data_IF_612257889109
#
_entry.id   IF_612257889109
#
_cell.length_a   1.000
_cell.length_b   1.000
_cell.length_c   1.000
_cell.angle_alpha   90.00
_cell.angle_beta   90.00
_cell.angle_gamma   90.00
#
_symmetry.space_group_name_H-M   'P 1'
#
loop_
_entity.id
_entity.type
_entity.pdbx_description
1 polymer ?
#
# COMPACT_ATOMS: atom_id res chain seq x y z
N UNK A 1 8.32 19.31 49.53
CA UNK A 1 8.81 19.82 48.11
C UNK A 1 8.65 19.13 47.09
N UNK A 2 8.08 19.87 45.91
CA UNK A 2 7.81 18.59 45.21
C UNK A 2 8.44 19.21 43.92
N UNK A 3 8.80 18.07 42.71
CA UNK A 3 9.27 18.18 41.35
C UNK A 3 8.87 16.53 40.88
N UNK A 4 7.64 16.47 40.39
CA UNK A 4 7.50 16.90 38.53
C UNK A 4 7.99 15.86 38.26
N UNK A 5 6.99 14.71 37.35
CA UNK A 5 6.33 15.11 36.17
C UNK A 5 6.90 14.97 34.59
N UNK A 6 6.81 13.52 34.30
CA UNK A 6 7.53 13.16 32.96
C UNK A 6 5.64 12.44 32.67
N UNK A 7 4.88 12.75 32.79
CA UNK A 7 3.93 12.34 32.05
C UNK A 7 3.58 12.90 30.21
N UNK A 8 4.24 12.73 29.55
CA UNK A 8 4.04 12.95 28.21
C UNK A 8 2.77 13.09 27.84
N UNK A 9 2.13 13.88 27.80
CA UNK A 9 0.90 14.15 27.14
C UNK A 9 0.42 13.73 25.72
N UNK A 10 -0.20 12.99 25.61
CA UNK A 10 -0.14 12.30 24.35
C UNK A 10 -0.96 12.96 23.37
N UNK A 11 -1.70 14.45 23.91
CA UNK A 11 -2.66 15.02 24.02
C UNK A 11 -2.26 16.48 22.91
N UNK A 12 -1.78 15.85 21.72
CA UNK A 12 -1.58 16.98 20.74
C UNK A 12 -0.80 16.53 19.27
N UNK A 13 -1.02 15.20 18.73
CA UNK A 13 -1.46 14.68 17.71
C UNK A 13 -1.88 15.66 16.18
N UNK A 14 -1.69 16.31 15.72
CA UNK A 14 -2.42 16.94 14.61
C UNK A 14 -3.71 15.98 13.91
N UNK A 15 -4.68 15.85 13.88
CA UNK A 15 -6.11 14.60 13.45
C UNK A 15 -5.66 15.21 11.78
N UNK A 16 -5.37 16.53 11.42
CA UNK A 16 -5.58 16.62 10.29
C UNK A 16 -4.16 16.07 9.48
N UNK A 17 -3.29 15.61 9.99
CA UNK A 17 -2.25 15.23 9.81
C UNK A 17 -2.41 13.66 8.94
N UNK A 18 -3.03 12.74 9.60
CA UNK A 18 -3.19 11.47 9.15
C UNK A 18 -4.23 10.90 8.19
N UNK A 19 -5.49 12.42 8.29
CA UNK A 19 -5.95 11.98 7.10
C UNK A 19 -5.22 12.13 5.52
N UNK A 20 -4.62 13.51 5.89
CA UNK A 20 -3.28 13.95 4.89
C UNK A 20 -2.38 13.07 3.79
N UNK A 21 -1.87 12.35 5.15
CA UNK A 21 -1.09 11.22 5.13
C UNK A 21 -1.62 10.26 4.18
N UNK A 22 -2.59 9.21 4.83
CA UNK A 22 -3.50 8.53 4.25
C UNK A 22 -4.35 8.78 3.08
N UNK A 23 -4.61 9.79 2.34
CA UNK A 23 -4.89 10.63 1.04
C UNK A 23 -3.75 10.17 0.16
N UNK A 24 -2.27 10.26 0.39
CA UNK A 24 -1.47 10.15 -0.72
C UNK A 24 -1.54 8.52 -1.00
N UNK A 25 -1.66 7.54 -0.14
CA UNK A 25 -1.76 6.49 -0.65
C UNK A 25 -3.20 5.97 -1.20
N UNK A 26 -2.81 5.47 -2.61
CA UNK A 26 -4.12 4.95 -3.72
C UNK A 26 -4.88 4.25 -2.91
N UNK A 27 -6.19 4.45 -3.56
CA UNK A 27 -7.45 3.99 -2.87
C UNK A 27 -7.78 2.42 -2.95
N UNK A 28 -7.56 1.58 -1.72
CA UNK A 28 -7.78 0.16 -2.08
C UNK A 28 -9.08 -0.03 -3.06
N UNK A 29 -9.09 -0.81 -4.55
CA UNK A 29 -9.66 -0.80 -5.21
C UNK A 29 -10.04 -1.83 -5.75
N UNK A 30 -9.26 -3.57 -4.74
CA UNK A 30 -9.03 -4.74 -5.68
C UNK A 30 -8.17 -5.47 -5.30
N UNK A 31 -7.62 -6.71 -5.49
CA UNK A 31 -7.03 -7.63 -5.69
C UNK A 31 -5.67 -6.84 -5.76
N UNK A 32 -5.65 -6.26 -6.94
CA UNK A 32 -4.64 -5.02 -7.69
C UNK A 32 -3.72 -4.21 -6.43
N UNK A 33 -4.22 -4.03 -5.66
CA UNK A 33 -3.04 -2.57 -5.03
C UNK A 33 -3.27 -3.99 -3.01
N UNK A 34 -4.22 -4.40 -3.34
CA UNK A 34 -4.06 -5.23 -1.84
C UNK A 34 -2.67 -5.83 -1.29
N UNK A 35 -1.90 -5.98 -2.08
CA UNK A 35 -1.03 -6.59 -1.56
C UNK A 35 0.24 -5.29 -1.27
N UNK A 36 0.09 -4.43 -2.04
CA UNK A 36 0.94 -3.27 -1.47
C UNK A 36 0.27 -2.51 -0.40
N UNK A 37 -1.19 -2.23 -0.57
CA UNK A 37 -1.80 -1.36 0.35
C UNK A 37 -1.78 -0.79 2.22
N UNK A 38 -2.12 -1.97 2.66
CA UNK A 38 -1.38 -2.37 3.89
C UNK A 38 -0.24 -2.15 4.21
N UNK A 39 0.75 -2.64 2.89
CA UNK A 39 2.60 -2.00 3.38
C UNK A 39 2.60 -0.54 2.93
N UNK A 40 1.56 0.09 2.81
CA UNK A 40 1.83 1.54 2.19
C UNK A 40 1.56 2.14 3.57
N UNK A 41 0.12 1.81 4.14
CA UNK A 41 -0.71 1.99 5.34
C UNK A 41 0.09 2.12 6.37
N UNK A 42 0.87 0.52 6.74
CA UNK A 42 1.73 0.53 7.68
C UNK A 42 3.36 1.82 7.71
N UNK A 43 3.55 1.87 6.62
CA UNK A 43 5.19 2.77 6.79
C UNK A 43 4.60 4.21 6.74
N UNK A 44 3.02 4.30 6.62
CA UNK A 44 2.11 6.31 6.71
C UNK A 44 1.73 6.50 7.66
N UNK A 45 1.65 5.40 8.53
CA UNK A 45 1.17 5.25 9.90
C UNK A 45 2.28 5.66 10.75
N UNK A 46 3.50 4.47 10.57
CA UNK A 46 4.93 4.47 10.95
C UNK A 46 5.70 6.13 11.14
N UNK A 47 5.69 6.57 10.09
CA UNK A 47 6.24 8.35 9.95
C UNK A 47 5.52 8.92 10.73
N UNK A 48 4.27 8.58 11.37
CA UNK A 48 3.20 9.56 12.12
C UNK A 48 3.52 9.07 13.67
N UNK A 49 3.07 7.14 14.22
CA UNK A 49 3.05 6.78 15.43
C UNK A 49 3.00 5.26 14.64
N UNK A 50 4.41 4.75 15.49
CA UNK A 50 4.47 3.02 15.10
C UNK A 50 3.33 2.41 16.01
N UNK A 51 3.04 2.94 16.82
CA UNK A 51 2.12 2.44 17.66
C UNK A 51 0.48 2.06 16.93
N UNK A 52 0.60 3.08 16.39
CA UNK A 52 -1.31 2.74 15.35
C UNK A 52 -1.20 1.57 14.54
N UNK A 53 -0.11 1.04 13.87
CA UNK A 53 -0.10 0.00 12.54
C UNK A 53 -0.55 -1.02 13.75
N UNK A 54 0.07 -1.74 14.99
CA UNK A 54 -0.34 -3.08 15.98
C UNK A 54 -1.97 -2.57 16.51
N UNK A 55 -2.64 -1.46 16.53
CA UNK A 55 -4.00 -0.77 17.22
C UNK A 55 -5.08 -1.50 15.15
N UNK A 56 -4.52 -1.44 14.57
CA UNK A 56 -4.79 -1.97 13.55
C UNK A 56 -4.70 -3.83 12.73
N UNK A 57 -3.84 -4.07 13.31
CA UNK A 57 -3.99 -5.70 12.93
C UNK A 57 -3.90 -6.33 14.69
N UNK A 58 -3.85 -6.17 15.59
CA UNK A 58 -3.59 -6.72 16.81
C UNK A 58 -4.61 -5.71 18.06
N UNK A 59 -5.48 -4.74 17.43
CA UNK A 59 -6.09 -4.06 17.85
C UNK A 59 -7.30 -4.81 19.18
N UNK A 60 -8.19 -4.05 19.48
CA UNK A 60 -9.25 -5.01 20.25
C UNK A 60 -10.45 -5.44 19.08
N UNK A 61 -10.90 -6.55 19.06
CA UNK A 61 -12.20 -6.97 18.61
C UNK A 61 -13.78 -6.36 18.75
N UNK A 62 -13.44 -6.13 20.10
CA UNK A 62 -14.53 -5.05 20.41
C UNK A 62 -14.62 -3.98 20.56
N UNK A 63 -15.39 -3.08 20.91
CA UNK A 63 -15.59 -2.13 20.82
C UNK A 63 -14.95 -1.63 22.27
N UNK A 64 -14.71 -0.33 22.81
CA UNK A 64 -14.30 -0.12 24.15
C UNK A 64 -15.79 0.65 24.87
N UNK A 65 -16.23 -0.45 26.22
CA UNK A 65 -16.61 -0.12 26.68
C UNK A 65 -16.38 1.56 27.09
N UNK A 66 -17.52 2.17 27.57
CA UNK A 66 -17.55 3.81 27.53
C UNK A 66 -16.68 4.28 29.06
N UNK A 67 -15.71 3.80 29.38
CA UNK A 67 -15.28 4.25 30.66
C UNK A 67 -14.21 5.32 30.77
N UNK A 68 -14.35 6.11 29.86
CA UNK A 68 -14.11 7.58 29.83
C UNK A 68 -12.55 7.65 29.74
N UNK A 69 -12.02 6.63 29.14
CA UNK A 69 -10.28 6.43 28.66
C UNK A 69 -10.44 7.13 27.02
N UNK A 70 -8.82 7.73 27.20
CA UNK A 70 -9.00 8.58 26.08
C UNK A 70 -8.34 7.81 24.95
N UNK A 71 -8.94 6.67 24.98
CA UNK A 71 -8.58 5.75 23.89
C UNK A 71 -9.49 5.51 22.84
N UNK A 72 -10.99 6.44 22.65
CA UNK A 72 -11.65 6.02 21.47
C UNK A 72 -11.74 7.04 20.46
N UNK A 73 -11.15 8.01 20.58
CA UNK A 73 -10.94 9.01 19.28
C UNK A 73 -10.02 8.62 18.35
N UNK A 74 -8.64 8.65 18.20
CA UNK A 74 -7.97 7.38 17.52
C UNK A 74 -8.48 5.88 16.51
N UNK A 75 -8.82 5.40 17.32
CA UNK A 75 -9.53 4.11 16.79
C UNK A 75 -10.96 5.41 15.80
N UNK A 76 -11.98 5.51 16.12
CA UNK A 76 -12.69 6.38 15.13
C UNK A 76 -12.32 7.27 14.23
N UNK A 77 -10.95 8.09 14.25
CA UNK A 77 -10.38 8.48 13.12
C UNK A 77 -10.16 7.56 12.07
N UNK A 78 -8.73 6.84 12.70
CA UNK A 78 -8.00 5.79 12.01
C UNK A 78 -8.89 4.88 11.10
N UNK A 79 -10.02 4.42 11.79
CA UNK A 79 -11.64 3.65 11.30
C UNK A 79 -12.18 4.44 10.22
N UNK A 80 -12.10 5.83 10.26
CA UNK A 80 -12.94 6.74 9.01
C UNK A 80 -11.80 6.95 8.06
N UNK A 81 -10.67 7.10 8.30
CA UNK A 81 -9.36 7.33 7.74
C UNK A 81 -9.01 6.37 6.39
N UNK A 82 -9.34 4.79 7.09
CA UNK A 82 -9.63 3.50 6.45
C UNK A 82 -10.73 3.39 5.28
N UNK A 83 -11.58 4.07 5.67
CA UNK A 83 -13.06 4.28 5.30
C UNK A 83 -12.67 4.84 3.97
N UNK A 84 -12.39 6.30 4.18
CA UNK A 84 -11.96 6.89 2.79
C UNK A 84 -11.06 6.70 2.11
N UNK A 85 -9.79 5.40 2.46
CA UNK A 85 -8.56 5.03 1.60
C UNK A 85 -9.20 3.61 0.94
N UNK A 86 -10.51 3.23 0.78
CA UNK A 86 -11.24 2.35 0.25
C UNK A 86 -12.09 2.11 -0.79
N UNK A 87 -11.99 1.73 -1.46
CA UNK A 87 -13.25 1.78 -2.72
C UNK A 87 -14.52 1.72 -2.66
N UNK A 88 -15.92 2.53 -3.17
CA UNK A 88 -17.35 2.71 -2.46
C UNK A 88 -17.93 1.17 -2.13
N UNK A 89 -17.58 0.04 -2.89
CA UNK A 89 -17.69 -1.46 -2.78
C UNK A 89 -17.52 -2.31 -1.40
N UNK A 90 -15.90 -1.62 -1.48
CA UNK A 90 -15.56 -2.30 -0.08
C UNK A 90 -15.46 -1.77 1.26
N UNK A 91 -16.14 -0.43 0.91
CA UNK A 91 -16.65 0.52 1.98
C UNK A 91 -17.94 -0.26 2.55
N UNK A 92 -18.62 -0.87 2.20
CA UNK A 92 -19.75 -1.36 2.46
C UNK A 92 -19.53 -2.80 2.78
N UNK A 93 -18.58 -3.20 2.55
CA UNK A 93 -17.82 -4.55 3.06
C UNK A 93 -17.83 -4.28 4.72
N UNK A 94 -17.22 -3.49 4.70
CA UNK A 94 -16.51 -2.73 5.84
C UNK A 94 -17.10 -1.85 7.06
N UNK A 95 -18.91 -1.40 6.66
CA UNK A 95 -19.41 -0.89 7.51
C UNK A 95 -19.72 -1.40 8.58
N UNK A 96 -20.02 -3.04 9.02
CA UNK A 96 -20.31 -3.08 9.78
C UNK A 96 -19.31 -3.48 10.87
N UNK A 97 -18.56 -2.95 10.68
CA UNK A 97 -17.19 -3.56 11.30
C UNK A 97 -17.29 -2.12 12.36
N UNK A 98 -17.22 -2.70 13.96
CA UNK A 98 -17.02 -1.58 15.05
C UNK A 98 -15.44 -1.19 16.03
N UNK A 99 -14.45 -2.13 15.03
CA UNK A 99 -13.34 -1.55 15.03
C UNK A 99 -12.38 -1.53 14.08
N UNK A 100 -11.36 -1.36 14.07
CA UNK A 100 -10.26 -1.22 13.03
C UNK A 100 -10.23 -2.23 12.34
N UNK A 101 -9.64 -3.51 13.85
CA UNK A 101 -9.39 -4.64 13.01
C UNK A 101 -10.40 -5.69 12.78
N UNK A 102 -11.66 -5.20 13.12
CA UNK A 102 -12.63 -6.39 12.35
C UNK A 102 -12.61 -5.40 10.70
N UNK A 103 -12.57 -4.14 10.81
CA UNK A 103 -12.54 -3.78 9.26
C UNK A 103 -11.16 -4.21 8.46
N UNK A 104 -9.94 -4.41 8.94
CA UNK A 104 -9.20 -5.28 8.14
C UNK A 104 -9.32 -6.41 8.26
N UNK A 105 -9.62 -7.44 9.13
CA UNK A 105 -9.58 -8.52 8.65
C UNK A 105 -10.88 -9.18 8.00
N UNK A 106 -11.95 -7.97 7.85
CA UNK A 106 -12.86 -8.52 6.93
C UNK A 106 -12.15 -8.31 5.38
N UNK A 107 -11.32 -7.01 5.20
CA UNK A 107 -10.18 -6.83 3.84
C UNK A 107 -10.17 -7.80 3.32
N UNK A 108 -9.16 -8.22 4.74
CA UNK A 108 -8.25 -9.34 4.66
C UNK A 108 -8.67 -10.44 3.70
N UNK A 109 -9.66 -11.26 4.88
CA UNK A 109 -10.35 -12.32 3.85
C UNK A 109 -11.14 -11.98 2.77
N UNK A 110 -11.89 -10.97 2.01
CA UNK A 110 -11.90 -10.51 1.14
C UNK A 110 -11.16 -11.07 -0.05
N UNK A 111 -9.65 -10.60 0.57
CA UNK A 111 -8.60 -10.46 -0.76
C UNK A 111 -7.94 -12.16 -0.96
N UNK A 112 -8.10 -12.77 0.27
CA UNK A 112 -6.82 -13.85 1.14
C UNK A 112 -7.97 -14.84 0.39
N UNK A 113 -9.27 -15.00 0.26
CA UNK A 113 -10.32 -15.52 0.17
C UNK A 113 -10.66 -15.87 -1.67
N UNK A 114 -9.60 -17.08 -1.74
CA UNK A 114 -9.48 -17.20 -2.98
C UNK A 114 -8.67 -16.56 -4.22
N UNK A 115 -8.69 -15.30 -4.23
CA UNK A 115 -7.84 -14.28 -5.40
C UNK A 115 -6.43 -14.45 -4.94
N UNK A 116 -5.99 -13.94 -3.90
CA UNK A 116 -4.16 -13.95 -3.56
C UNK A 116 -3.45 -14.62 -4.31
N UNK A 117 -3.50 -16.01 -4.49
CA UNK A 117 -2.79 -16.75 -4.99
C UNK A 117 -2.83 -17.08 -5.93
N UNK A 118 -3.37 -16.10 -6.90
CA UNK A 118 -3.12 -15.55 -8.73
C UNK A 118 -2.62 -14.57 -8.43
N UNK A 119 -2.83 -13.41 -7.96
CA UNK A 119 -1.78 -12.02 -7.96
C UNK A 119 -0.99 -12.08 -7.45
N UNK A 120 -0.37 -12.79 -6.67
CA UNK A 120 0.78 -12.81 -5.90
C UNK A 120 2.09 -13.32 -7.40
N UNK A 121 1.56 -14.77 -8.21
CA UNK A 121 2.74 -14.88 -8.91
C UNK A 121 2.59 -14.13 -9.91
N UNK A 122 2.03 -13.44 -10.63
CA UNK A 122 2.41 -12.48 -11.49
C UNK A 122 2.65 -11.16 -11.17
N UNK A 123 2.50 -10.82 -9.87
CA UNK A 123 3.22 -9.76 -9.36
C UNK A 123 4.65 -9.75 -8.97
N UNK A 124 4.96 -11.09 -8.78
CA UNK A 124 6.38 -11.85 -8.41
C UNK A 124 6.96 -12.15 -9.89
N UNK A 125 6.21 -12.40 -10.86
CA UNK A 125 7.05 -12.79 -12.08
C UNK A 125 7.16 -11.06 -12.95
N UNK A 126 6.24 -10.24 -12.67
CA UNK A 126 6.43 -8.81 -13.35
C UNK A 126 7.69 -8.18 -12.25
N UNK A 127 8.26 -8.34 -11.07
CA UNK A 127 9.22 -7.80 -10.58
C UNK A 127 10.25 -8.52 -10.63
N UNK A 128 10.05 -9.78 -11.02
CA UNK A 128 11.49 -10.49 -10.90
C UNK A 128 12.36 -10.52 -12.56
N UNK A 129 10.89 -10.07 -13.55
CA UNK A 129 11.86 -9.30 -15.02
C UNK A 129 12.40 -8.20 -15.13
N UNK A 130 13.91 -8.95 -15.04
CA UNK A 130 15.41 -7.73 -14.81
C UNK A 130 15.94 -7.60 -16.33
N UNK A 131 16.59 -6.83 -16.66
CA UNK A 131 17.61 -7.04 -17.83
C UNK A 131 18.53 -7.66 -17.56
N UNK A 132 18.93 -8.14 -18.30
CA UNK A 132 20.75 -8.98 -18.48
C UNK A 132 21.07 -8.65 -19.55
N UNK A 133 22.44 -8.06 -19.23
CA UNK A 133 23.29 -7.72 -20.69
C UNK A 133 23.64 -8.31 -21.83
N UNK A 134 22.71 -9.85 -21.85
CA UNK A 134 23.27 -10.77 -22.69
C UNK A 134 21.32 -10.98 -23.99
N UNK A 135 20.54 -10.10 -23.32
CA UNK A 135 19.08 -10.38 -24.01
C UNK A 135 19.54 -9.08 -24.79
N UNK A 136 18.52 -9.17 -26.01
CA UNK A 136 18.23 -7.79 -26.59
C UNK A 136 17.36 -6.64 -25.80
N UNK A 137 17.70 -4.95 -26.01
CA UNK A 137 16.96 -4.54 -24.87
C UNK A 137 15.71 -4.49 -25.95
N UNK A 138 15.06 -4.50 -26.90
CA UNK A 138 13.24 -4.66 -27.19
C UNK A 138 12.82 -5.93 -26.98
N UNK A 139 13.51 -6.87 -26.61
CA UNK A 139 12.82 -8.07 -26.28
C UNK A 139 12.40 -8.12 -24.69
N UNK A 140 13.52 -7.60 -23.52
CA UNK A 140 13.42 -7.04 -22.58
C UNK A 140 11.98 -6.19 -22.76
N UNK A 141 12.33 -5.35 -22.81
CA UNK A 141 10.73 -4.36 -22.88
C UNK A 141 10.00 -4.95 -23.15
N UNK A 142 9.87 -5.91 -24.36
CA UNK A 142 8.28 -6.02 -24.35
C UNK A 142 8.06 -7.41 -23.38
N UNK A 143 9.26 -8.01 -23.00
CA UNK A 143 8.87 -9.38 -22.30
C UNK A 143 8.24 -8.47 -20.61
N UNK A 144 8.80 -7.50 -20.53
CA UNK A 144 8.61 -6.52 -19.20
C UNK A 144 7.27 -5.89 -19.41
N UNK A 145 6.72 -5.60 -20.17
CA UNK A 145 5.61 -4.76 -20.80
C UNK A 145 4.44 -6.15 -20.84
N UNK A 146 4.89 -7.07 -21.09
CA UNK A 146 3.69 -8.28 -21.49
C UNK A 146 3.63 -8.68 -20.04
N UNK A 147 4.31 -8.81 -19.17
CA UNK A 147 4.43 -8.89 -17.39
C UNK A 147 3.58 -7.93 -16.79
N UNK A 148 3.55 -6.66 -17.66
CA UNK A 148 3.15 -6.02 -16.73
C UNK A 148 1.21 -5.64 -16.97
N UNK A 149 1.16 -5.86 -18.26
CA UNK A 149 0.14 -6.04 -18.90
C UNK A 149 -1.11 -7.71 -18.17
N UNK A 150 -0.47 -8.45 -17.92
CA UNK A 150 -0.53 -9.91 -17.47
C UNK A 150 -0.84 -9.13 -15.87
N UNK A 151 -0.51 -8.38 -15.48
CA UNK A 151 -0.37 -8.44 -14.08
C UNK A 151 -1.69 -7.33 -14.07
N UNK A 152 -2.01 -6.29 -14.39
CA UNK A 152 -2.74 -5.52 -14.90
C UNK A 152 -4.52 -5.80 -15.18
N UNK A 153 -4.06 -6.86 -16.39
CA UNK A 153 -5.51 -7.38 -16.42
C UNK A 153 -5.99 -8.38 -15.22
N UNK A 154 -4.96 -8.85 -14.43
CA UNK A 154 -5.39 -9.57 -13.09
C UNK A 154 -5.94 -9.02 -12.43
N UNK A 155 -5.43 -7.15 -12.03
CA UNK A 155 -6.07 -6.50 -10.96
C UNK A 155 -7.14 -5.53 -12.01
N UNK A 156 -7.63 -5.98 -12.73
CA UNK A 156 -9.18 -5.76 -13.19
C UNK A 156 -8.83 -3.79 -13.15
N UNK A 157 -8.11 -3.18 -13.39
CA UNK A 157 -7.40 -1.66 -13.12
C UNK A 157 -7.37 -1.63 -14.31
N UNK A 158 -7.51 -0.13 -15.06
CA UNK A 158 -7.09 0.08 -16.21
C UNK A 158 -6.00 0.67 -16.54
N UNK A 159 -4.93 1.08 -15.55
CA UNK A 159 -3.20 0.81 -15.10
C UNK A 159 -2.83 0.90 -14.07
N UNK A 160 -1.35 0.25 -13.71
CA UNK A 160 -0.98 1.07 -12.54
C UNK A 160 -0.47 2.17 -12.42
N UNK A 161 -0.55 2.91 -11.62
CA UNK A 161 0.06 4.53 -11.65
C UNK A 161 1.74 4.60 -12.51
N UNK A 162 1.91 5.29 -13.56
CA UNK A 162 3.12 5.73 -14.09
C UNK A 162 4.12 5.67 -13.00
N UNK A 163 4.36 6.15 -12.14
CA UNK A 163 5.77 6.02 -11.32
C UNK A 163 5.87 4.77 -10.91
N UNK A 164 4.94 3.89 -10.15
CA UNK A 164 5.32 2.82 -9.89
C UNK A 164 5.69 2.12 -11.18
N UNK A 165 5.17 1.90 -12.04
CA UNK A 165 6.07 1.43 -13.55
C UNK A 165 7.08 1.90 -13.87
N UNK A 166 7.63 3.32 -13.77
CA UNK A 166 8.76 3.48 -14.41
C UNK A 166 9.81 3.34 -13.12
N UNK A 167 9.36 3.12 -11.58
CA UNK A 167 10.13 3.01 -10.73
C UNK A 167 10.10 1.32 -11.00
N UNK A 168 9.33 0.79 -11.17
CA UNK A 168 10.25 -0.60 -11.00
C UNK A 168 10.91 -0.77 -12.29
N UNK A 169 11.04 -0.08 -13.54
CA UNK A 169 11.25 -0.85 -14.86
C UNK A 169 12.94 -0.62 -14.10
N UNK A 170 13.14 0.83 -13.71
CA UNK A 170 14.61 1.34 -13.00
C UNK A 170 15.08 0.71 -12.61
N UNK A 171 14.34 0.09 -11.69
CA UNK A 171 15.00 -0.96 -10.34
C UNK A 171 15.18 -2.48 -11.65
N UNK A 172 14.53 -3.13 -12.78
CA UNK A 172 14.48 -4.04 -13.70
C UNK A 172 15.86 -3.69 -14.44
N UNK A 173 16.59 -2.65 -15.00
CA UNK A 173 17.23 -2.22 -15.49
C UNK A 173 18.70 -2.05 -14.87
N UNK A 174 18.44 -1.58 -13.65
CA UNK A 174 19.72 -1.06 -12.64
C UNK A 174 20.44 -2.45 -11.49
N UNK A 175 19.58 -3.39 -11.69
CA UNK A 175 19.24 -4.67 -10.59
C UNK A 175 20.98 -5.55 -11.63
N UNK A 176 21.26 -5.88 -12.90
CA UNK A 176 22.40 -6.30 -13.31
C UNK A 176 23.92 -5.57 -13.02
N UNK A 177 23.90 -4.72 -12.57
CA UNK A 177 24.88 -3.87 -12.27
C UNK A 177 26.24 -3.45 -13.03
N UNK A 178 25.60 -3.54 -14.46
CA UNK A 178 26.60 -3.62 -15.34
C UNK A 178 26.21 -2.14 -16.06
N UNK A 179 27.41 -1.16 -16.09
CA UNK A 179 27.22 -0.02 -16.85
C UNK A 179 26.56 0.01 -18.38
N UNK A 180 26.44 -1.37 -19.07
CA UNK A 180 26.21 -1.52 -20.04
C UNK A 180 24.67 -1.93 -19.86
N UNK A 181 24.28 -2.05 -18.84
CA UNK A 181 22.74 -2.34 -18.53
C UNK A 181 21.53 -1.01 -17.84
N UNK A 182 22.52 0.25 -18.10
CA UNK A 182 22.20 1.79 -17.79
C UNK A 182 21.82 2.29 -18.86
N UNK A 183 23.24 2.03 -19.98
CA UNK A 183 23.83 3.18 -20.95
C UNK A 183 22.73 2.71 -22.44
N UNK A 184 22.07 1.65 -22.49
CA UNK A 184 21.22 1.66 -23.59
C UNK A 184 19.66 2.94 -23.53
N UNK A 185 18.95 2.31 -21.92
CA UNK A 185 18.44 3.26 -21.78
C UNK A 185 18.51 5.03 -22.01
N UNK A 186 19.76 5.44 -21.71
CA UNK A 186 19.67 6.40 -22.35
C UNK A 186 19.91 6.86 -23.78
N UNK A 187 19.19 6.12 -24.70
CA UNK A 187 18.76 6.15 -26.17
C UNK A 187 17.52 6.39 -26.63
N UNK A 188 16.74 6.13 -25.63
CA UNK A 188 15.51 6.58 -26.07
C UNK A 188 15.05 7.72 -25.64
N UNK A 189 15.29 8.42 -26.96
CA UNK A 189 14.50 9.51 -27.06
C UNK A 189 13.00 9.39 -26.84
N UNK A 190 12.31 10.14 -25.80
CA UNK A 190 10.71 9.94 -25.51
C UNK A 190 10.21 10.62 -26.80
N UNK A 191 9.31 9.91 -28.23
CA UNK A 191 8.36 10.86 -28.86
C UNK A 191 7.47 11.14 -28.28
N UNK A 192 6.73 12.52 -28.07
CA UNK A 192 6.00 12.73 -27.27
C UNK A 192 4.91 13.17 -28.61
N UNK A 193 4.69 12.40 -29.64
CA UNK A 193 3.42 12.75 -30.22
C UNK A 193 2.36 12.23 -29.89
#
# INVERSE_FOLDING_TARGET
>A
MSCNESAISLSSIPTTELVEILRMIPILCGNGNFLLWPKLIKRALDTQDTRYWPIIIDGPITCFKDDRSIRPAINFELLETINVSVDVELQALIAPAKTLRIAFELLQACFTGRGFHQSHSKYVQWTSCVYTPSVDPIQFVDEWRSALSQLVELLGTTNLPLIIQLHQFVLAVSTSGGPEAVEWTKRFEVDCT
#
